data_IF_180555254923
#
_entry.id   IF_180555254923
#
_cell.length_a   1.000
_cell.length_b   1.000
_cell.length_c   1.000
_cell.angle_alpha   90.00
_cell.angle_beta   90.00
_cell.angle_gamma   90.00
#
_symmetry.space_group_name_H-M   'P 1'
#
loop_
_entity.id
_entity.type
_entity.pdbx_description
1 polymer ?
#
# COMPACT_ATOMS: atom_id res chain seq x y z
N UNK A 1 -8.80 -16.10 -13.81
CA UNK A 1 -8.74 -16.06 -12.19
C UNK A 1 -9.77 -15.79 -11.81
N UNK A 2 -10.86 -16.41 -10.69
CA UNK A 2 -11.82 -15.21 -10.36
C UNK A 2 -11.51 -14.22 -8.95
N UNK A 3 -11.73 -12.94 -9.41
CA UNK A 3 -11.59 -12.02 -8.50
C UNK A 3 -11.94 -12.47 -6.77
N UNK A 4 -11.07 -12.39 -6.06
CA UNK A 4 -11.06 -12.47 -4.83
C UNK A 4 -11.75 -11.41 -4.21
N UNK A 5 -12.18 -11.55 -2.67
CA UNK A 5 -13.01 -11.27 -2.07
C UNK A 5 -12.67 -9.40 -1.94
N UNK A 6 -11.33 -9.37 -1.24
CA UNK A 6 -10.53 -7.99 -1.49
C UNK A 6 -10.47 -6.81 -2.76
N UNK A 7 -10.11 -8.07 -4.14
CA UNK A 7 -9.96 -6.91 -4.77
C UNK A 7 -11.33 -6.46 -5.08
N UNK A 8 -12.11 -7.37 -5.29
CA UNK A 8 -13.80 -6.89 -5.49
C UNK A 8 -14.21 -6.06 -4.35
N UNK A 9 -13.48 -5.62 -3.45
CA UNK A 9 -14.01 -4.48 -2.60
C UNK A 9 -13.17 -2.98 -2.97
N UNK A 10 -11.80 -3.33 -3.31
CA UNK A 10 -11.07 -2.43 -4.27
C UNK A 10 -11.86 -1.75 -4.95
N UNK A 11 -12.44 -2.90 -6.09
CA UNK A 11 -13.15 -1.89 -7.17
C UNK A 11 -14.47 -1.39 -7.40
N UNK A 12 -15.16 -2.25 -5.90
CA UNK A 12 -16.71 -1.58 -5.21
C UNK A 12 -16.15 -0.29 -4.67
N UNK A 13 -15.44 0.24 -3.87
CA UNK A 13 -14.57 1.31 -3.54
C UNK A 13 -14.45 2.52 -4.35
N UNK A 14 -13.53 2.31 -5.51
CA UNK A 14 -13.31 2.80 -6.40
C UNK A 14 -14.46 3.34 -6.88
N UNK A 15 -15.46 2.67 -7.54
CA UNK A 15 -16.38 3.00 -7.98
C UNK A 15 -17.33 3.80 -7.04
N UNK A 16 -17.35 3.38 -5.86
CA UNK A 16 -18.14 4.51 -5.24
C UNK A 16 -17.25 5.63 -4.74
N UNK A 17 -16.23 5.98 -4.11
CA UNK A 17 -15.62 6.98 -4.05
C UNK A 17 -14.62 7.60 -4.91
N UNK A 18 -14.07 6.52 -5.93
CA UNK A 18 -13.28 7.43 -7.11
C UNK A 18 -11.69 7.16 -6.44
N UNK A 19 -11.56 6.94 -4.96
CA UNK A 19 -9.95 6.63 -4.98
C UNK A 19 -10.38 6.36 -3.32
N UNK A 20 -8.89 5.82 -2.75
CA UNK A 20 -9.31 4.90 -1.44
C UNK A 20 -8.17 5.34 -1.14
N UNK A 21 -7.88 4.99 0.85
CA UNK A 21 -7.00 5.48 1.37
C UNK A 21 -6.50 4.09 1.96
N UNK A 22 -5.65 3.63 1.68
CA UNK A 22 -4.69 2.49 2.72
C UNK A 22 -3.41 3.22 4.09
N UNK A 23 -4.42 2.87 5.27
CA UNK A 23 -3.34 3.04 6.53
C UNK A 23 -2.93 2.03 6.71
N UNK A 24 -1.15 1.98 6.74
CA UNK A 24 -0.39 0.88 6.89
C UNK A 24 0.43 1.39 8.59
N UNK A 25 -0.01 0.11 8.89
CA UNK A 25 0.28 -0.20 10.41
C UNK A 25 1.71 -0.96 10.17
N UNK A 26 3.14 -0.51 10.83
CA UNK A 26 4.40 -1.42 10.65
C UNK A 26 4.54 -1.58 12.58
N UNK A 27 4.49 -3.26 12.45
CA UNK A 27 4.64 -3.90 13.98
C UNK A 27 5.71 -3.98 14.58
N UNK A 28 6.85 -3.82 13.24
CA UNK A 28 7.90 -3.81 13.53
C UNK A 28 8.73 -1.99 14.84
N UNK A 29 7.98 -1.35 14.68
CA UNK A 29 7.65 0.28 15.16
C UNK A 29 7.43 -0.07 16.16
N UNK A 30 6.23 -0.54 16.36
CA UNK A 30 4.62 -0.13 17.13
C UNK A 30 4.52 -1.28 17.94
N UNK A 31 4.55 -0.98 19.21
CA UNK A 31 3.89 -1.98 20.49
C UNK A 31 2.75 -2.76 20.14
N UNK A 32 2.12 -3.89 20.37
CA UNK A 32 1.02 -4.72 19.96
C UNK A 32 0.05 -3.31 20.33
N UNK A 33 -0.33 -2.88 21.29
CA UNK A 33 -1.80 -2.59 21.98
C UNK A 33 -1.20 -0.83 21.09
N UNK A 34 -0.20 -0.45 20.81
CA UNK A 34 -0.15 0.69 19.57
C UNK A 34 -0.50 0.60 18.33
N UNK A 35 -0.66 -0.66 17.70
CA UNK A 35 -0.96 -0.84 16.59
C UNK A 35 -2.58 -1.22 16.43
N UNK A 36 -2.81 -1.85 17.64
CA UNK A 36 -4.41 -1.56 17.75
C UNK A 36 -4.98 -0.22 17.57
N UNK A 37 -4.32 0.48 18.44
CA UNK A 37 -4.92 2.08 18.59
C UNK A 37 -4.65 2.98 17.20
N UNK A 38 -3.84 2.42 16.46
CA UNK A 38 -3.62 3.24 14.90
C UNK A 38 -4.54 2.28 14.31
N UNK A 39 -5.06 1.32 14.33
CA UNK A 39 -6.19 0.76 13.37
C UNK A 39 -7.57 1.16 13.85
N UNK A 40 -8.09 1.48 14.75
CA UNK A 40 -9.31 2.30 15.29
C UNK A 40 -9.07 3.60 14.96
N UNK A 41 -7.73 3.94 15.20
CA UNK A 41 -7.96 5.85 14.79
C UNK A 41 -7.93 5.82 12.82
N UNK A 42 -7.55 4.87 12.12
CA UNK A 42 -8.09 4.61 10.98
C UNK A 42 -9.20 4.39 10.93
N UNK A 43 -9.99 3.83 11.04
CA UNK A 43 -11.15 2.77 11.12
C UNK A 43 -12.23 4.29 11.05
N UNK A 44 -12.19 4.96 12.14
CA UNK A 44 -12.92 6.25 12.72
C UNK A 44 -12.72 7.63 11.52
N UNK A 45 -11.20 7.64 11.41
CA UNK A 45 -10.42 8.73 10.47
C UNK A 45 -11.11 8.52 8.93
N UNK A 46 -11.76 7.31 8.74
CA UNK A 46 -12.42 6.72 7.45
C UNK A 46 -11.20 6.34 6.18
N UNK A 47 -10.54 5.57 6.63
CA UNK A 47 -9.47 4.78 5.85
C UNK A 47 -10.27 3.71 5.80
N UNK A 48 -9.79 3.07 4.19
CA UNK A 48 -10.96 2.52 3.49
C UNK A 48 -10.18 0.89 3.36
N UNK A 49 -8.97 0.43 3.89
CA UNK A 49 -8.24 -0.81 3.85
C UNK A 49 -6.95 -0.09 4.73
N UNK A 50 -6.63 -1.60 6.34
CA UNK A 50 -5.61 -1.58 6.68
C UNK A 50 -4.65 -2.49 5.99
N UNK A 51 -3.27 -2.09 5.67
CA UNK A 51 -2.09 -2.53 5.22
C UNK A 51 -1.33 -2.91 6.64
N UNK A 52 -0.42 -4.06 6.79
CA UNK A 52 0.52 -4.88 7.90
C UNK A 52 1.20 -5.10 7.02
N UNK A 53 2.46 -4.34 7.20
CA UNK A 53 3.62 -4.40 6.79
C UNK A 53 4.83 -4.64 7.90
N UNK A 54 6.46 -3.92 7.05
CA UNK A 54 7.33 -3.58 7.55
C UNK A 54 8.69 -4.16 6.72
N UNK A 55 9.68 -3.15 6.39
CA UNK A 55 10.59 -4.21 5.87
C UNK A 55 11.85 -4.48 6.40
N UNK A 56 11.58 -5.11 7.75
CA UNK A 56 12.17 -5.71 8.24
C UNK A 56 11.38 -7.59 8.92
N UNK A 57 9.86 -6.58 9.06
CA UNK A 57 9.37 -7.73 9.42
C UNK A 57 9.06 -8.91 10.72
N UNK A 58 7.85 -8.26 11.26
CA UNK A 58 7.36 -9.04 12.13
C UNK A 58 6.77 -10.65 11.75
N UNK A 59 7.12 -11.26 12.46
CA UNK A 59 6.75 -12.92 11.95
C UNK A 59 5.87 -13.73 13.26
N UNK A 60 5.25 -15.45 12.94
CA UNK A 60 4.75 -15.97 13.51
C UNK A 60 3.62 -15.76 14.61
N UNK A 61 3.55 -15.77 15.72
CA UNK A 61 2.28 -15.22 16.51
C UNK A 61 2.46 -14.09 17.13
N UNK A 62 3.57 -13.32 17.01
CA UNK A 62 3.04 -11.88 17.20
C UNK A 62 2.61 -10.85 15.83
N UNK A 63 2.80 -11.84 14.42
CA UNK A 63 1.72 -10.99 13.37
C UNK A 63 0.36 -11.12 13.68
N UNK A 64 0.43 -12.92 13.76
CA UNK A 64 -0.83 -13.69 13.72
C UNK A 64 -1.76 -12.40 15.07
N UNK A 65 -1.56 -12.39 16.53
CA UNK A 65 -2.21 -11.52 17.50
C UNK A 65 -2.54 -9.81 17.14
N UNK A 66 -1.16 -9.09 16.19
CA UNK A 66 -1.28 -7.77 15.61
C UNK A 66 -2.46 -8.07 14.90
N UNK A 67 -2.41 -9.04 13.91
CA UNK A 67 -3.86 -8.84 12.95
C UNK A 67 -5.21 -8.91 12.99
N UNK A 68 -4.93 -9.88 14.13
CA UNK A 68 -6.22 -10.04 15.17
C UNK A 68 -6.37 -8.83 15.76
N UNK A 69 -5.51 -8.36 16.52
CA UNK A 69 -6.18 -7.13 17.50
C UNK A 69 -6.55 -5.83 16.66
N UNK A 70 -6.21 -5.73 14.90
CA UNK A 70 -6.42 -4.49 14.41
C UNK A 70 -7.58 -4.80 13.62
N UNK A 71 -7.89 -6.17 13.30
CA UNK A 71 -9.69 -6.35 13.10
C UNK A 71 -10.59 -6.57 14.11
N UNK A 72 -10.19 -6.43 15.25
CA UNK A 72 -10.98 -6.70 16.54
C UNK A 72 -11.16 -4.51 16.41
N UNK A 73 -10.20 -3.64 16.19
CA UNK A 73 -10.07 -2.15 16.54
C UNK A 73 -10.81 -1.86 14.87
N UNK A 74 -10.79 -2.21 13.85
CA UNK A 74 -11.10 -1.85 12.53
C UNK A 74 -12.45 -2.84 12.12
N UNK A 75 -13.30 -3.06 12.52
CA UNK A 75 -14.51 -4.01 12.23
C UNK A 75 -14.78 -3.93 10.25
N UNK A 76 -14.71 -4.81 9.65
CA UNK A 76 -15.35 -4.67 8.38
C UNK A 76 -14.17 -3.90 7.20
N UNK A 77 -13.10 -3.50 7.60
CA UNK A 77 -12.30 -3.12 6.89
C UNK A 77 -11.20 -4.65 6.61
N UNK A 78 -10.91 -4.55 5.38
CA UNK A 78 -9.78 -6.14 4.74
C UNK A 78 -8.36 -5.56 5.40
N UNK A 79 -8.00 -6.54 5.94
CA UNK A 79 -6.65 -6.32 6.74
C UNK A 79 -5.72 -6.80 5.20
N UNK A 80 -4.50 -6.60 4.71
CA UNK A 80 -3.72 -6.95 3.74
C UNK A 80 -2.98 -7.23 4.07
N UNK A 81 -1.52 -7.87 4.11
CA UNK A 81 -0.32 -8.26 4.40
C UNK A 81 0.38 -7.27 3.12
N UNK A 82 1.06 -6.36 3.57
CA UNK A 82 2.17 -6.17 2.89
C UNK A 82 3.71 -6.84 3.30
N UNK A 83 4.01 -7.88 2.58
CA UNK A 83 5.19 -8.38 3.64
C UNK A 83 6.48 -7.66 3.12
N UNK A 84 7.34 -7.58 3.84
CA UNK A 84 8.83 -7.22 4.03
C UNK A 84 9.66 -8.57 3.43
N UNK A 85 8.94 -9.51 3.83
CA UNK A 85 9.61 -11.32 3.64
C UNK A 85 8.68 -12.27 3.56
N UNK A 86 8.78 -13.43 3.23
CA UNK A 86 8.22 -14.71 3.05
C UNK A 86 7.84 -15.36 4.41
N UNK A 87 8.48 -14.62 5.78
CA UNK A 87 8.45 -14.70 7.00
C UNK A 87 7.13 -13.87 7.62
N UNK A 88 6.77 -12.73 6.72
CA UNK A 88 5.73 -11.68 7.06
C UNK A 88 3.71 -12.44 6.26
N UNK A 89 3.37 -13.60 6.70
CA UNK A 89 2.33 -14.41 5.98
C UNK A 89 1.54 -15.02 7.70
N UNK A 90 0.68 -14.38 7.47
CA UNK A 90 -0.47 -15.13 8.41
C UNK A 90 -1.68 -15.51 8.03
N UNK A 91 -2.36 -16.33 8.50
CA UNK A 91 -3.96 -16.75 7.85
C UNK A 91 -4.98 -16.10 8.22
N UNK A 92 -4.44 -15.14 9.50
CA UNK A 92 -5.44 -14.25 9.87
C UNK A 92 -5.79 -12.93 9.56
N UNK A 93 -4.81 -12.79 8.42
CA UNK A 93 -5.51 -11.81 7.03
C UNK A 93 -6.17 -11.98 6.16
N UNK A 94 -6.79 -11.00 5.10
CA UNK A 94 -8.30 -10.94 4.04
C UNK A 94 -7.22 -11.53 3.15
N UNK A 95 -6.18 -10.54 3.30
CA UNK A 95 -5.21 -10.85 1.53
C UNK A 95 -4.05 -10.57 1.85
N UNK A 96 -3.13 -10.89 0.86
CA UNK A 96 -1.17 -10.74 0.63
C UNK A 96 -0.91 -9.74 -0.42
N UNK A 97 -0.50 -8.69 -0.58
CA UNK A 97 0.12 -8.95 -1.84
C UNK A 97 1.49 -9.27 -2.14
N UNK A 98 0.81 -10.05 -3.27
CA UNK A 98 1.71 -11.03 -3.86
C UNK A 98 2.78 -10.71 -4.58
N UNK A 99 3.58 -9.60 -4.49
CA UNK A 99 4.71 -8.80 -4.49
C UNK A 99 6.11 -9.07 -5.20
N UNK A 100 6.36 -8.88 -6.93
CA UNK A 100 7.10 -8.88 -7.11
C UNK A 100 7.75 -7.05 -6.84
N UNK A 101 9.10 -6.87 -7.00
CA UNK A 101 9.66 -5.58 -6.41
C UNK A 101 11.05 -5.85 -8.25
N UNK A 102 9.64 -5.29 -9.05
CA UNK A 102 10.08 -5.23 -10.40
C UNK A 102 11.35 -4.44 -11.11
N UNK A 103 11.90 -3.65 -10.00
CA UNK A 103 13.21 -2.85 -10.28
C UNK A 103 14.33 -3.52 -9.67
N UNK A 104 14.51 -4.74 -8.70
CA UNK A 104 14.85 -4.82 -7.94
C UNK A 104 16.26 -5.56 -8.97
N UNK A 105 17.78 -5.33 -8.77
CA UNK A 105 18.89 -5.84 -9.02
C UNK A 105 19.18 -7.75 -8.29
N UNK A 106 17.98 -7.92 -7.70
CA UNK A 106 18.29 -9.33 -7.02
C UNK A 106 16.87 -10.28 -7.28
N UNK A 107 17.28 -10.78 -7.85
CA UNK A 107 16.67 -12.31 -8.01
C UNK A 107 15.53 -12.68 -6.89
N UNK A 108 15.69 -12.54 -6.12
CA UNK A 108 15.40 -12.96 -4.41
C UNK A 108 13.98 -11.95 -4.83
N UNK A 109 13.99 -10.77 -5.23
CA UNK A 109 12.92 -10.35 -4.59
C UNK A 109 12.30 -10.09 -6.14
N UNK A 110 12.55 -10.57 -7.27
CA UNK A 110 12.45 -10.59 -8.49
C UNK A 110 11.06 -11.95 -8.73
N UNK A 111 11.78 -13.39 -7.89
CA UNK A 111 10.99 -14.56 -8.13
C UNK A 111 10.91 -15.71 -6.89
N UNK A 112 12.24 -15.60 -6.63
CA UNK A 112 12.75 -16.33 -4.97
C UNK A 112 11.53 -16.15 -3.88
N UNK A 113 11.24 -15.29 -3.42
CA UNK A 113 10.61 -15.23 -2.77
C UNK A 113 8.70 -15.83 -2.67
N UNK A 114 8.34 -15.02 -3.63
CA UNK A 114 7.43 -15.37 -4.13
C UNK A 114 7.09 -17.08 -4.41
N UNK A 115 8.24 -17.83 -5.09
CA UNK A 115 8.71 -18.92 -5.00
C UNK A 115 7.88 -19.24 -3.59
N UNK A 116 8.59 -19.08 -2.48
CA UNK A 116 9.17 -19.57 -1.50
C UNK A 116 7.58 -19.59 -0.65
N UNK A 117 6.81 -18.40 -1.03
CA UNK A 117 5.84 -17.39 -0.26
C UNK A 117 4.40 -18.71 -1.19
N UNK A 118 4.56 -19.05 -2.18
CA UNK A 118 3.19 -19.29 -3.08
C UNK A 118 2.46 -20.94 -2.28
N UNK A 119 3.25 -21.50 -1.95
CA UNK A 119 2.54 -22.94 -1.23
C UNK A 119 1.87 -22.52 0.16
N UNK A 120 2.85 -21.86 1.03
CA UNK A 120 2.26 -21.22 2.15
C UNK A 120 1.01 -20.07 1.92
N UNK A 121 0.81 -19.43 1.10
CA UNK A 121 0.05 -18.78 0.77
C UNK A 121 -1.22 -19.75 0.27
N UNK A 122 -1.58 -20.42 -0.56
CA UNK A 122 -2.35 -21.60 -1.01
C UNK A 122 -2.66 -22.18 0.35
N UNK A 123 -1.66 -22.80 1.15
CA UNK A 123 -2.20 -23.46 2.40
C UNK A 123 -2.74 -22.48 3.41
N UNK A 124 -2.21 -21.09 3.61
CA UNK A 124 -3.57 -20.38 4.34
C UNK A 124 -4.70 -19.97 4.07
N UNK A 125 -4.94 -20.12 2.49
CA UNK A 125 -5.98 -20.22 1.85
C UNK A 125 -6.61 -18.26 1.73
N UNK A 126 -5.57 -17.52 2.20
CA UNK A 126 -5.55 -15.82 1.63
C UNK A 126 -5.43 -15.58 0.46
N UNK A 127 -6.54 -14.46 0.17
CA UNK A 127 -6.02 -13.96 -1.27
C UNK A 127 -4.89 -13.66 -1.77
N UNK A 128 -4.31 -13.99 -2.46
CA UNK A 128 -2.85 -13.67 -3.41
C UNK A 128 -3.25 -11.98 -4.75
N UNK A 129 -3.16 -10.98 -4.30
CA UNK A 129 -3.27 -9.81 -4.94
C UNK A 129 -2.14 -9.62 -5.26
N UNK A 130 -1.83 -10.37 -7.11
CA UNK A 130 -0.75 -9.67 -8.11
C UNK A 130 -0.73 -8.51 -8.00
N UNK A 131 0.79 -8.64 -7.80
CA UNK A 131 1.09 -7.07 -7.53
C UNK A 131 2.97 -6.74 -7.83
N UNK A 132 2.94 -5.65 -8.84
CA UNK A 132 4.49 -5.15 -9.46
C UNK A 132 4.54 -4.02 -8.40
N UNK A 133 5.76 -4.51 -7.77
CA UNK A 133 6.46 -2.57 -7.12
C UNK A 133 7.51 -2.50 -7.34
N UNK A 134 7.30 -1.00 -7.55
CA UNK A 134 8.44 -0.10 -7.93
C UNK A 134 9.31 1.06 -6.96
N UNK A 135 10.26 1.28 -7.17
CA UNK A 135 11.12 2.07 -5.60
C UNK A 135 11.36 2.94 -6.97
N UNK A 136 11.03 4.66 -6.05
CA UNK A 136 11.46 5.54 -6.91
C UNK A 136 11.81 6.57 -5.98
N UNK A 137 13.12 7.34 -5.83
CA UNK A 137 14.11 7.91 -5.41
C UNK A 137 12.69 9.04 -4.52
N UNK A 138 13.69 9.01 -3.23
CA UNK A 138 14.90 8.68 -2.76
C UNK A 138 14.99 7.03 -2.28
N UNK A 139 14.01 6.37 -2.30
CA UNK A 139 13.85 5.19 -1.77
C UNK A 139 13.83 4.48 -0.55
N UNK A 140 14.42 5.21 -0.09
CA UNK A 140 15.06 5.04 1.52
C UNK A 140 15.59 3.39 2.01
N UNK A 141 14.45 2.98 3.17
CA UNK A 141 15.21 1.77 3.76
C UNK A 141 14.88 0.51 2.89
N UNK A 142 12.92 0.77 2.12
CA UNK A 142 12.97 -0.26 1.21
C UNK A 142 13.60 -0.44 0.19
N UNK A 143 14.37 0.69 -0.76
CA UNK A 143 15.34 0.78 -1.88
C UNK A 143 16.46 0.08 -1.66
N UNK A 144 16.84 0.27 -0.19
CA UNK A 144 18.28 -0.42 0.20
C UNK A 144 18.36 -2.04 -0.11
N UNK A 145 17.34 -2.31 1.04
CA UNK A 145 16.52 -4.00 1.18
C UNK A 145 16.31 -4.70 0.22
N UNK A 146 15.65 -3.66 -0.58
CA UNK A 146 15.08 -4.42 -2.23
C UNK A 146 16.41 -4.58 -3.17
N UNK A 147 17.28 -3.79 -2.80
CA UNK A 147 18.63 -3.56 -3.72
C UNK A 147 17.95 -3.22 -5.23
N UNK A 148 17.13 -1.70 -5.19
CA UNK A 148 16.32 -1.46 -6.03
C UNK A 148 17.24 -0.65 -6.75
N UNK A 149 16.96 -0.88 -8.34
CA UNK A 149 17.21 0.20 -9.94
C UNK A 149 16.18 1.29 -9.26
N UNK A 150 16.47 2.17 -8.64
CA UNK A 150 15.73 3.53 -8.01
C UNK A 150 15.04 4.13 -9.35
N UNK A 151 14.22 4.60 -9.66
CA UNK A 151 13.64 5.56 -10.98
C UNK A 151 13.92 6.85 -10.44
N UNK A 152 14.39 7.55 -11.12
CA UNK A 152 14.82 8.66 -10.71
C UNK A 152 13.32 10.02 -10.87
N UNK A 153 13.37 10.70 -9.76
CA UNK A 153 12.25 11.53 -9.76
C UNK A 153 11.85 12.22 -11.36
N UNK A 154 12.62 12.57 -11.70
CA UNK A 154 12.67 13.08 -13.34
C UNK A 154 12.48 12.56 -14.19
N UNK A 155 12.57 10.93 -14.24
CA UNK A 155 12.28 9.95 -15.05
C UNK A 155 10.80 9.56 -15.26
N UNK A 156 10.17 10.72 -15.35
CA UNK A 156 8.37 10.12 -15.46
C UNK A 156 7.73 9.01 -16.49
N UNK A 157 8.69 8.87 -17.53
CA UNK A 157 9.20 7.66 -19.03
C UNK A 157 9.48 6.36 -18.14
N UNK A 158 10.52 6.36 -17.43
CA UNK A 158 10.84 5.32 -16.93
C UNK A 158 10.07 4.32 -15.79
N UNK A 159 9.15 5.29 -15.30
CA UNK A 159 8.06 4.94 -14.28
C UNK A 159 7.07 4.46 -14.97
N UNK A 160 6.80 4.92 -16.27
CA UNK A 160 5.62 4.76 -17.42
C UNK A 160 6.10 2.83 -17.66
N UNK A 161 7.11 3.20 -18.41
CA UNK A 161 7.60 1.61 -18.45
C UNK A 161 7.33 0.81 -17.94
N UNK A 162 7.75 1.20 -16.35
CA UNK A 162 7.42 -0.21 -15.27
C UNK A 162 6.31 -0.32 -14.98
N UNK A 163 5.00 0.49 -15.23
CA UNK A 163 3.74 0.00 -15.53
C UNK A 163 3.36 -0.50 -16.50
N UNK A 164 4.10 -0.20 -17.33
CA UNK A 164 3.38 -1.30 -18.48
C UNK A 164 3.88 -2.09 -18.83
N UNK A 165 5.20 -2.64 -18.29
CA UNK A 165 5.86 -4.43 -17.98
C UNK A 165 5.30 -4.89 -17.16
N UNK A 166 4.26 -4.13 -15.91
CA UNK A 166 3.79 -4.71 -14.65
C UNK A 166 2.17 -5.30 -15.46
N UNK A 167 1.56 -4.43 -16.35
CA UNK A 167 0.66 -4.79 -17.01
C UNK A 167 0.90 -5.97 -17.46
N UNK A 168 1.28 -6.21 -18.76
CA UNK A 168 2.22 -6.98 -19.25
C UNK A 168 2.42 -8.50 -18.77
N UNK A 169 3.04 -8.20 -17.70
CA UNK A 169 3.07 -9.14 -16.83
C UNK A 169 1.66 -9.97 -16.26
N UNK A 170 0.47 -9.21 -16.08
CA UNK A 170 -0.54 -10.09 -15.23
C UNK A 170 -0.61 -9.22 -14.11
N UNK A 171 0.07 -8.05 -13.37
CA UNK A 171 -0.30 -7.57 -12.09
C UNK A 171 -1.74 -6.77 -11.91
N UNK A 172 -2.46 -6.87 -11.07
CA UNK A 172 -3.41 -6.53 -10.91
C UNK A 172 -3.44 -5.00 -9.82
N UNK A 173 -2.49 -5.02 -9.16
CA UNK A 173 -1.85 -3.72 -8.68
C UNK A 173 -0.61 -3.36 -8.65
N UNK A 174 -0.44 -2.25 -8.96
CA UNK A 174 0.78 -1.09 -9.55
C UNK A 174 1.02 -0.56 -7.96
N UNK A 175 2.15 -0.59 -7.62
CA UNK A 175 2.09 0.35 -6.57
C UNK A 175 3.62 0.81 -6.74
N UNK A 176 4.09 2.55 -6.44
CA UNK A 176 4.86 2.85 -6.49
C UNK A 176 5.14 3.59 -5.02
N UNK A 177 6.92 3.29 -4.72
CA UNK A 177 7.08 3.65 -3.15
C UNK A 177 8.44 4.36 -3.09
N UNK A 178 8.33 5.83 -2.61
CA UNK A 178 9.40 6.81 -2.57
C UNK A 178 9.91 6.18 -0.92
N UNK A 179 9.95 5.33 -0.64
CA UNK A 179 10.10 4.92 0.72
C UNK A 179 9.90 5.89 1.92
N UNK A 180 9.42 5.06 3.15
CA UNK A 180 9.04 5.28 4.69
C UNK A 180 10.26 6.84 4.68
N UNK A 181 9.14 7.52 5.12
CA UNK A 181 9.83 8.89 5.57
C UNK A 181 10.53 10.18 4.21
N UNK A 182 9.94 9.78 2.93
CA UNK A 182 10.14 10.73 1.93
C UNK A 182 10.01 11.75 2.39
N UNK A 183 10.64 13.10 1.78
CA UNK A 183 10.52 14.43 2.09
C UNK A 183 9.11 14.81 1.08
N UNK A 184 8.99 14.21 0.41
CA UNK A 184 7.59 14.97 -0.32
C UNK A 184 7.15 13.41 -1.45
N UNK A 185 5.85 13.63 -1.90
CA UNK A 185 5.26 12.69 -2.71
C UNK A 185 6.27 12.40 -3.92
N UNK A 186 6.17 11.78 -4.93
CA UNK A 186 6.56 12.04 -6.34
C UNK A 186 5.91 13.33 -7.44
N UNK A 187 6.64 13.35 -8.32
CA UNK A 187 6.16 14.50 -8.83
C UNK A 187 4.67 13.96 -9.76
N UNK A 188 3.70 15.04 -9.88
CA UNK A 188 2.93 14.37 -10.40
C UNK A 188 2.35 13.95 -11.93
N UNK A 189 3.22 14.61 -12.74
CA UNK A 189 3.55 14.25 -14.15
C UNK A 189 4.14 12.81 -13.87
N UNK A 190 5.01 12.32 -13.32
CA UNK A 190 5.32 10.77 -13.22
C UNK A 190 4.24 9.78 -12.54
N UNK A 191 3.28 10.38 -11.79
CA UNK A 191 2.04 9.91 -10.91
C UNK A 191 1.05 9.65 -12.49
N UNK A 192 0.78 10.71 -13.25
CA UNK A 192 -0.24 10.80 -14.35
C UNK A 192 0.75 9.85 -15.29
N UNK A 193 1.70 9.92 -15.89
CA UNK A 193 2.39 9.36 -16.97
C UNK A 193 2.11 7.06 -16.24
N UNK A 194 2.31 7.02 -15.13
CA UNK A 194 2.26 5.88 -15.29
C UNK A 194 0.62 5.42 -14.86
N UNK A 195 -0.42 6.66 -14.08
CA UNK A 195 -1.44 6.38 -14.83
C UNK A 195 -2.28 5.96 -15.64
N UNK A 196 -1.73 6.37 -16.70
CA UNK A 196 -2.01 6.24 -18.45
C UNK A 196 -1.42 4.58 -18.55
N UNK A 197 -0.69 4.39 -18.49
CA UNK A 197 -0.18 2.66 -18.57
C UNK A 197 -0.71 1.90 -17.84
N UNK A 198 -1.69 2.29 -16.52
CA UNK A 198 -2.24 1.25 -15.78
C UNK A 198 -3.87 1.33 -16.57
N UNK A 199 -4.02 2.13 -17.52
CA UNK A 199 -5.21 1.97 -18.21
C UNK A 199 -4.97 1.71 -19.69
N UNK A 200 -5.93 1.01 -19.98
CA UNK A 200 -5.29 0.20 -21.92
C UNK A 200 -6.94 0.76 -22.53
N UNK A 201 -7.02 1.93 -23.08
CA UNK A 201 -8.18 1.93 -23.60
C UNK A 201 -8.37 1.41 -25.59
N UNK A 202 -7.27 0.77 -25.78
CA UNK A 202 -7.47 -0.03 -27.25
C UNK A 202 -7.94 -1.84 -26.42
N UNK A 203 -7.74 -2.64 -25.41
CA UNK A 203 -8.25 -3.44 -24.96
C UNK A 203 -9.26 -4.20 -24.52
N UNK A 204 -10.09 -3.17 -23.92
CA UNK A 204 -10.96 -3.12 -23.01
C UNK A 204 -10.87 -4.10 -22.11
N UNK A 205 -9.27 -4.34 -21.89
CA UNK A 205 -8.54 -5.37 -20.35
C UNK A 205 -9.35 -4.55 -19.46
N UNK A 206 -9.37 -5.19 -18.18
CA UNK A 206 -9.77 -4.99 -16.84
C UNK A 206 -8.24 -3.79 -16.68
N UNK A 207 -8.33 -2.78 -15.82
CA UNK A 207 -7.64 -1.89 -15.31
C UNK A 207 -6.46 -2.41 -14.14
N UNK A 208 -6.02 -2.35 -14.28
CA UNK A 208 -4.55 -2.60 -13.47
C UNK A 208 -4.68 -1.42 -12.84
N UNK A 209 -4.69 -1.56 -10.92
CA UNK A 209 -4.99 -0.35 -10.13
C UNK A 209 -3.73 -0.06 -9.97
N UNK A 210 -3.62 1.66 -9.65
CA UNK A 210 -2.43 2.22 -9.06
C UNK A 210 -2.56 2.59 -8.05
N UNK A 211 -1.32 2.19 -6.96
CA UNK A 211 -1.84 2.69 -5.89
C UNK A 211 -0.35 3.45 -5.59
N UNK A 212 -0.17 4.68 -4.74
CA UNK A 212 1.05 5.36 -3.94
C UNK A 212 1.48 5.12 -2.87
N UNK A 213 2.96 5.13 -2.60
CA UNK A 213 3.26 5.51 -1.20
C UNK A 213 4.98 6.08 -0.97
N UNK A 214 4.82 6.68 0.24
CA UNK A 214 5.65 7.35 0.66
C UNK A 214 5.57 8.70 0.10
N UNK A 215 6.30 9.79 1.93
CA UNK A 215 6.40 11.10 1.49
C UNK A 215 4.68 11.83 1.58
N UNK A 216 4.01 11.35 1.64
CA UNK A 216 2.36 11.97 2.06
C UNK A 216 2.46 11.98 3.45
N UNK A 217 2.18 13.48 3.71
CA UNK A 217 2.35 14.02 5.20
C UNK A 217 1.35 14.71 5.50
N UNK A 218 0.59 15.05 4.77
CA UNK A 218 -0.70 15.75 5.11
C UNK A 218 -2.14 16.10 3.70
N UNK A 219 -2.53 16.73 3.79
CA UNK A 219 -3.93 16.73 3.11
C UNK A 219 -3.61 17.13 1.91
N UNK A 220 -2.79 18.05 1.21
CA UNK A 220 -2.77 18.58 0.13
C UNK A 220 -1.55 18.01 -0.60
N UNK A 221 -0.80 17.09 0.16
CA UNK A 221 0.04 15.97 -0.85
C UNK A 221 -0.76 15.06 -0.87
N UNK A 222 -1.79 14.23 -0.67
CA UNK A 222 -3.04 13.47 -0.35
C UNK A 222 -3.80 14.00 -1.73
N UNK A 223 -4.42 14.93 -1.46
CA UNK A 223 -4.70 15.16 -2.63
C UNK A 223 -3.94 15.35 -4.25
N UNK A 224 -3.28 16.22 -4.29
CA UNK A 224 -2.39 16.38 -5.17
C UNK A 224 -2.17 14.71 -6.53
N UNK A 225 -2.01 13.88 -5.10
CA UNK A 225 -1.12 12.69 -5.89
C UNK A 225 -2.81 11.97 -6.01
N UNK A 226 -3.83 12.19 -5.55
CA UNK A 226 -5.00 11.69 -6.39
C UNK A 226 -5.23 12.26 -7.64
N UNK A 227 -5.60 13.59 -7.52
CA UNK A 227 -5.50 14.31 -8.73
C UNK A 227 -4.76 14.19 -10.01
N UNK A 228 -3.06 13.75 -9.48
CA UNK A 228 -2.55 12.96 -10.57
C UNK A 228 -2.80 12.03 -11.05
N UNK A 229 -3.99 11.20 -10.47
CA UNK A 229 -4.50 9.88 -11.12
C UNK A 229 -3.94 8.61 -9.84
N UNK A 230 -3.41 8.71 -9.21
CA UNK A 230 -3.40 7.49 -8.56
C UNK A 230 -5.12 6.98 -7.53
N UNK A 231 -5.46 5.58 -7.95
CA UNK A 231 -6.34 5.24 -7.66
C UNK A 231 -6.59 5.16 -5.38
N UNK A 232 -5.11 4.91 -5.51
CA UNK A 232 -5.17 5.28 -3.64
C UNK A 232 -3.80 5.63 -3.40
N UNK A 233 -3.74 5.88 -2.15
CA UNK A 233 -2.99 6.18 -1.03
C UNK A 233 -2.23 5.09 -0.23
N UNK A 234 -1.16 4.84 0.06
CA UNK A 234 -0.58 4.03 1.35
C UNK A 234 -0.18 5.15 2.58
N UNK A 235 -0.49 5.20 3.21
CA UNK A 235 0.12 6.02 4.27
C UNK A 235 0.15 5.88 5.81
N UNK A 236 1.63 5.82 6.49
CA UNK A 236 1.93 5.22 7.37
C UNK A 236 2.61 6.13 8.68
N UNK A 237 3.07 6.38 8.65
CA UNK A 237 4.68 7.67 9.35
C UNK A 237 3.43 9.08 9.55
N UNK A 238 2.41 9.36 8.56
CA UNK A 238 1.62 10.31 9.38
C UNK A 238 0.69 9.82 10.28
N UNK A 239 0.35 9.01 10.49
CA UNK A 239 -0.81 8.17 10.97
C UNK A 239 0.02 7.78 12.44
N UNK A 240 1.18 7.53 12.38
CA UNK A 240 2.03 7.17 13.82
C UNK A 240 2.49 8.48 14.10
N UNK A 241 2.67 9.63 14.40
CA UNK A 241 2.95 10.77 14.44
C UNK A 241 3.31 11.12 15.76
N UNK A 242 4.11 11.52 16.98
CA UNK A 242 4.53 11.46 18.21
C UNK A 242 5.67 10.85 18.01
N UNK A 243 7.07 11.53 19.24
CA UNK A 243 8.26 10.81 19.46
C UNK A 243 8.22 9.77 20.59
N UNK A 244 8.82 8.88 20.95
CA UNK A 244 8.77 7.81 22.30
C UNK A 244 7.63 7.61 22.82
N UNK A 245 7.32 7.58 23.19
CA UNK A 245 5.96 6.94 24.27
C UNK A 245 4.61 7.71 23.38
N UNK A 246 4.74 8.57 22.91
CA UNK A 246 3.25 9.28 22.18
C UNK A 246 3.42 8.99 20.44
N UNK A 247 4.49 8.02 19.98
CA UNK A 247 4.27 7.76 18.68
C UNK A 247 2.73 6.30 19.11
N UNK A 248 2.12 6.95 18.04
CA UNK A 248 0.81 5.64 17.73
C UNK A 248 0.59 5.63 18.73
N UNK A 249 0.40 6.72 19.86
CA UNK A 249 -0.91 6.58 20.79
C UNK A 249 -2.11 6.82 20.23
N UNK A 250 -2.71 6.65 19.14
CA UNK A 250 -4.57 6.74 18.84
C UNK A 250 -5.18 8.11 19.20
N UNK A 251 -6.10 8.17 20.00
CA UNK A 251 -7.00 9.10 20.43
C UNK A 251 -7.44 10.15 18.96
N UNK A 252 -7.77 10.96 19.76
CA UNK A 252 -8.54 11.85 19.12
C UNK A 252 -8.08 12.99 17.98
N UNK A 253 -6.67 13.01 18.70
CA UNK A 253 -6.03 13.79 17.26
C UNK A 253 -5.05 12.86 16.52
N UNK A 254 -4.95 11.31 16.77
CA UNK A 254 -4.94 10.22 15.81
C UNK A 254 -5.85 10.51 14.47
N UNK A 255 -6.88 10.60 15.15
CA UNK A 255 -8.19 10.26 14.33
C UNK A 255 -8.49 11.52 13.50
N UNK A 256 -8.32 12.88 14.00
CA UNK A 256 -8.25 14.11 13.05
C UNK A 256 -7.08 13.84 12.33
N UNK A 257 -6.05 13.50 12.35
CA UNK A 257 -4.90 13.42 11.69
C UNK A 257 -5.18 12.36 10.22
N UNK A 258 -5.55 10.98 10.41
CA UNK A 258 -6.33 10.50 9.50
C UNK A 258 -7.24 10.77 8.52
N UNK A 259 -8.65 11.08 9.54
CA UNK A 259 -9.89 12.04 8.94
C UNK A 259 -9.58 12.83 7.68
N UNK A 260 -8.59 13.94 7.92
CA UNK A 260 -7.61 15.00 7.06
C UNK A 260 -7.24 14.45 6.04
N UNK A 261 -6.32 13.17 6.22
CA UNK A 261 -5.85 12.76 4.58
C UNK A 261 -7.57 11.83 3.81
N UNK A 262 -7.99 11.64 4.74
CA UNK A 262 -9.27 10.58 4.40
C UNK A 262 -10.10 11.61 3.43
N UNK A 263 -10.73 12.49 4.21
CA UNK A 263 -11.20 13.65 3.63
C UNK A 263 -10.86 14.04 2.23
N UNK A 264 -9.43 14.61 1.91
CA UNK A 264 -8.41 14.90 1.42
C UNK A 264 -8.90 13.98 -0.31
N UNK A 265 -8.53 12.93 0.06
CA UNK A 265 -8.51 11.67 -0.56
C UNK A 265 -10.22 11.25 -1.36
N UNK A 266 -10.72 11.05 -0.67
CA UNK A 266 -12.06 11.19 -0.61
C UNK A 266 -12.92 12.20 -1.77
N UNK A 267 -12.61 13.56 -1.16
CA UNK A 267 -12.75 14.81 -2.00
C UNK A 267 -12.26 14.95 -3.49
N UNK A 268 -11.50 14.49 -3.47
CA UNK A 268 -10.68 14.37 -5.09
C UNK A 268 -11.04 13.25 -5.78
N UNK A 269 -11.25 11.90 -4.93
CA UNK A 269 -12.01 10.63 -6.03
C UNK A 269 -13.44 10.90 -6.22
N UNK A 270 -14.25 11.30 -5.63
CA UNK A 270 -15.32 11.85 -5.87
C UNK A 270 -15.43 12.69 -7.44
N UNK A 271 -14.55 13.41 -7.42
CA UNK A 271 -14.91 14.31 -8.93
C UNK A 271 -14.28 13.26 -10.11
N UNK A 272 -14.09 12.22 -10.00
CA UNK A 272 -13.68 11.34 -10.95
C UNK A 272 -15.01 10.01 -11.03
N UNK A 273 -15.90 10.01 -10.46
CA UNK A 273 -17.56 9.13 -10.20
C UNK A 273 -18.47 9.96 -10.56
#
# INVERSE_FOLDING_TARGET
>A
MREGKTLKYYHEKLASKGAMLFSLVDPDKLPLEKGGAVAKASYEGGADVILVGGSIGVQGSVLDETVKLIKDNAPGLPVVLYPGSPGGLTQEADAVYFMQMLNSRDIYWLSTAQIQAAPVVARMKIEAISTSYVIIEPGRAVGWIGNANIVPRDRADLAAACALAARYLGARVFITDSGSGAPSPAPNEMISAIRKMCSNPATNAEEMLYFYAGGVKNAEHAANVIRAGAHGLHVGNAFEEGEGETRGAGGAAAIARVKKIADAVHAEGKKRV
#
